data_IF_961333351643
#
_entry.id   IF_961333351643
#
_cell.length_a   1.000
_cell.length_b   1.000
_cell.length_c   1.000
_cell.angle_alpha   90.00
_cell.angle_beta   90.00
_cell.angle_gamma   90.00
#
_symmetry.space_group_name_H-M   'P 1'
#
loop_
_entity.id
_entity.type
_entity.pdbx_description
1 polymer ?
#
# COMPACT_ATOMS: atom_id res chain seq x y z
N UNK A 1 8.42 0.05 0.88
CA UNK A 1 7.24 0.72 1.83
C UNK A 1 8.20 2.06 2.60
N UNK A 2 7.00 3.08 2.38
CA UNK A 2 7.30 4.22 2.80
C UNK A 2 6.03 5.08 3.97
N UNK A 3 6.46 5.33 5.11
CA UNK A 3 5.41 5.96 5.65
C UNK A 3 5.82 7.55 6.20
N UNK A 4 5.12 8.26 5.96
CA UNK A 4 5.84 9.81 6.14
C UNK A 4 4.71 10.53 6.90
N UNK A 5 4.85 11.88 7.79
CA UNK A 5 4.20 12.72 8.62
C UNK A 5 4.80 14.21 8.20
N UNK A 6 4.03 14.93 8.30
CA UNK A 6 4.32 16.51 8.30
C UNK A 6 6.15 16.86 8.03
N UNK A 7 6.71 16.15 8.45
CA UNK A 7 8.01 16.58 9.18
C UNK A 7 9.20 16.02 8.54
N UNK A 8 8.76 14.30 8.36
CA UNK A 8 9.90 13.20 8.12
C UNK A 8 9.27 12.12 7.44
N UNK A 9 10.33 10.82 6.83
CA UNK A 9 9.84 10.47 6.24
C UNK A 9 10.65 8.89 6.61
N UNK A 10 9.71 7.94 6.46
CA UNK A 10 10.35 6.63 7.03
C UNK A 10 10.28 5.63 5.63
N UNK A 11 11.48 4.95 6.09
CA UNK A 11 11.33 4.29 4.55
C UNK A 11 12.50 3.43 4.67
N UNK A 12 12.99 2.19 4.40
CA UNK A 12 13.98 1.47 4.19
C UNK A 12 14.92 1.90 2.98
N UNK A 13 16.59 1.95 3.06
CA UNK A 13 17.76 2.10 2.98
C UNK A 13 17.95 1.11 1.99
N UNK A 14 19.58 1.21 1.37
CA UNK A 14 19.52 0.32 -0.01
C UNK A 14 20.33 -0.84 0.66
N UNK A 15 20.36 -1.14 2.13
CA UNK A 15 20.53 -1.96 2.98
C UNK A 15 19.29 -2.81 3.82
N UNK A 16 18.20 -2.52 3.26
CA UNK A 16 17.16 -2.90 3.88
C UNK A 16 16.95 -2.35 5.39
N UNK A 17 17.50 -1.55 6.06
CA UNK A 17 17.21 -0.67 7.34
C UNK A 17 16.59 0.23 6.81
N UNK A 18 15.98 0.45 7.97
CA UNK A 18 14.70 1.30 8.40
C UNK A 18 15.61 2.83 8.78
N UNK A 19 15.20 3.80 7.81
CA UNK A 19 15.64 5.24 8.44
C UNK A 19 14.70 6.26 8.36
N UNK A 20 15.13 7.40 9.58
CA UNK A 20 14.02 8.39 9.22
C UNK A 20 14.67 9.64 8.68
N UNK A 21 13.99 10.27 7.39
CA UNK A 21 14.27 11.18 6.44
C UNK A 21 14.13 12.50 6.86
N UNK A 22 14.41 13.75 6.60
CA UNK A 22 13.94 15.06 6.55
C UNK A 22 13.32 15.22 5.56
N UNK A 23 12.51 16.46 5.07
CA UNK A 23 11.77 16.87 4.08
C UNK A 23 13.07 16.47 2.34
N UNK A 24 13.68 17.37 2.92
CA UNK A 24 14.91 17.49 1.98
C UNK A 24 15.81 15.62 1.23
N UNK A 25 15.50 15.06 1.87
CA UNK A 25 15.64 13.25 1.66
C UNK A 25 17.09 12.92 2.62
N UNK A 26 17.29 13.91 3.82
CA UNK A 26 18.55 13.84 4.06
C UNK A 26 18.08 12.48 5.48
N UNK A 27 19.14 11.71 5.15
CA UNK A 27 19.23 10.86 6.62
C UNK A 27 19.79 10.81 7.79
N UNK A 28 18.07 11.32 8.58
CA UNK A 28 18.45 12.36 9.92
C UNK A 28 19.28 11.27 11.17
N UNK A 29 18.57 9.79 11.15
CA UNK A 29 18.63 8.44 12.18
C UNK A 29 18.63 7.47 11.31
N UNK A 30 19.17 6.20 11.59
CA UNK A 30 19.05 4.87 10.91
C UNK A 30 18.72 4.28 12.17
N UNK A 31 17.74 3.40 12.39
CA UNK A 31 17.35 2.22 13.35
C UNK A 31 17.90 1.28 13.51
N UNK A 32 18.60 0.71 12.38
CA UNK A 32 19.25 -0.26 12.45
C UNK A 32 18.55 -1.94 12.49
N UNK A 33 17.06 -1.48 12.06
CA UNK A 33 15.96 -2.01 11.94
C UNK A 33 15.77 -2.77 10.63
N UNK A 34 15.80 -3.82 10.04
CA UNK A 34 16.25 -4.75 8.84
C UNK A 34 14.63 -5.44 8.62
N UNK A 35 14.12 -5.44 7.55
CA UNK A 35 13.33 -5.43 6.43
C UNK A 35 12.07 -5.77 6.77
N UNK A 36 11.75 -4.14 7.00
CA UNK A 36 10.50 -3.90 7.60
C UNK A 36 9.59 -3.44 6.28
N UNK A 37 8.29 -3.82 6.51
CA UNK A 37 6.96 -4.02 5.99
C UNK A 37 5.51 -3.27 6.44
N UNK A 38 4.70 -2.99 5.51
CA UNK A 38 3.54 -2.55 6.02
C UNK A 38 3.91 -1.25 7.38
N UNK A 39 4.35 0.03 6.59
CA UNK A 39 4.73 0.84 7.62
C UNK A 39 3.57 1.19 7.61
N UNK A 40 3.04 2.14 8.60
CA UNK A 40 1.94 2.82 9.45
C UNK A 40 2.51 3.74 10.32
N UNK A 41 2.51 4.92 10.40
CA UNK A 41 2.90 5.60 11.28
C UNK A 41 1.50 6.47 11.63
N UNK A 42 1.44 6.29 13.05
CA UNK A 42 0.78 7.03 13.81
C UNK A 42 0.83 7.67 15.22
N UNK A 43 1.16 9.50 14.99
CA UNK A 43 2.03 10.01 15.72
C UNK A 43 3.47 9.85 15.65
N UNK A 44 3.79 9.53 16.77
CA UNK A 44 5.57 9.29 17.47
C UNK A 44 5.68 7.67 17.23
N UNK A 45 4.65 6.86 16.92
CA UNK A 45 4.59 5.37 16.61
C UNK A 45 4.68 4.74 14.97
N UNK A 46 5.43 3.96 14.69
CA UNK A 46 5.59 3.01 13.42
C UNK A 46 5.15 1.91 13.86
N UNK A 47 4.16 1.46 13.20
CA UNK A 47 3.77 0.05 13.23
C UNK A 47 3.97 -0.54 11.80
N UNK A 48 5.04 -1.87 11.91
CA UNK A 48 5.54 -2.42 11.30
C UNK A 48 5.38 -4.31 10.97
N UNK A 49 5.86 -5.09 9.96
CA UNK A 49 5.75 -6.18 9.93
C UNK A 49 7.55 -6.11 9.93
N UNK A 50 8.03 -7.11 10.89
CA UNK A 50 9.76 -7.15 10.94
C UNK A 50 9.94 -8.03 9.85
N UNK A 51 11.13 -8.47 10.06
CA UNK A 51 11.82 -9.54 8.99
C UNK A 51 10.93 -11.27 9.16
N UNK A 52 10.60 -11.53 10.32
CA UNK A 52 9.89 -12.64 10.61
C UNK A 52 8.46 -12.50 10.29
N UNK A 53 7.98 -11.27 9.80
CA UNK A 53 7.08 -11.25 9.61
C UNK A 53 5.82 -10.76 10.91
N UNK A 54 6.65 -10.65 12.27
CA UNK A 54 5.70 -10.53 13.55
C UNK A 54 5.26 -8.49 13.15
N UNK A 55 4.34 -8.36 14.32
CA UNK A 55 3.61 -7.06 14.42
C UNK A 55 4.63 -6.61 15.44
N UNK A 56 5.07 -5.37 15.05
CA UNK A 56 5.96 -4.68 15.53
C UNK A 56 5.38 -3.13 15.59
N UNK A 57 6.33 -2.60 17.15
CA UNK A 57 6.21 -1.46 17.14
C UNK A 57 7.33 -0.47 17.26
N UNK A 58 7.95 0.73 16.64
CA UNK A 58 9.23 1.65 17.18
C UNK A 58 8.20 2.95 17.51
N UNK A 59 9.19 3.41 18.14
CA UNK A 59 8.81 4.62 18.94
C UNK A 59 10.13 5.37 18.61
N UNK A 60 9.56 6.42 17.57
CA UNK A 60 10.41 7.20 16.69
C UNK A 60 11.05 7.95 17.15
N UNK A 61 10.79 8.87 18.61
CA UNK A 61 11.62 9.35 19.16
C UNK A 61 12.68 8.74 19.84
N UNK A 62 12.47 7.74 20.89
CA UNK A 62 13.72 7.21 21.51
C UNK A 62 13.85 5.79 20.82
N UNK A 63 13.47 5.55 19.95
CA UNK A 63 14.57 4.54 18.97
C UNK A 63 13.80 3.13 19.89
N UNK A 64 12.86 3.08 20.93
CA UNK A 64 12.70 1.07 21.19
C UNK A 64 11.38 1.38 20.64
N UNK A 65 11.71 -0.24 20.39
CA UNK A 65 11.00 -1.14 19.72
C UNK A 65 10.47 -2.61 20.26
N UNK A 66 9.72 -3.05 20.09
CA UNK A 66 8.42 -4.27 20.82
C UNK A 66 7.89 -4.71 19.55
N UNK A 67 7.61 -5.80 19.96
CA UNK A 67 7.03 -7.43 19.38
C UNK A 67 5.61 -6.97 19.65
N UNK A 68 4.83 -6.71 19.11
CA UNK A 68 2.92 -6.55 19.53
C UNK A 68 2.35 -7.88 19.72
N UNK A 69 2.65 -8.54 18.41
CA UNK A 69 2.52 -9.92 17.84
C UNK A 69 3.23 -10.77 17.44
N UNK A 70 3.77 -11.81 18.16
CA UNK A 70 4.58 -12.90 17.20
C UNK A 70 3.60 -14.06 16.44
N UNK A 71 2.79 -13.77 16.02
CA UNK A 71 2.11 -14.15 14.19
C UNK A 71 2.55 -13.34 12.64
N UNK A 72 2.96 -14.98 12.16
CA UNK A 72 2.91 -14.19 10.34
C UNK A 72 1.52 -13.32 9.79
N UNK A 73 2.01 -12.20 10.18
CA UNK A 73 0.91 -10.99 9.35
C UNK A 73 1.58 -10.70 8.59
N UNK A 74 0.55 -10.52 7.34
CA UNK A 74 0.46 -9.79 6.02
C UNK A 74 0.08 -9.13 5.66
N UNK A 75 0.05 -7.55 4.84
CA UNK A 75 -0.70 -6.63 4.31
C UNK A 75 -1.77 -5.85 5.88
N UNK A 76 -0.67 -5.84 6.84
CA UNK A 76 -1.16 -4.76 7.95
C UNK A 76 -1.73 -3.36 7.31
N UNK A 77 -2.97 -2.32 8.23
CA UNK A 77 -3.12 -1.11 7.99
C UNK A 77 -3.50 -1.19 9.07
N UNK A 78 -3.01 0.18 9.73
CA UNK A 78 -3.49 1.00 10.54
C UNK A 78 -5.12 1.56 10.89
N UNK A 79 -5.91 1.51 10.67
CA UNK A 79 -7.24 2.42 10.96
C UNK A 79 -7.89 1.99 12.31
N UNK A 80 -8.25 3.99 12.82
CA UNK A 80 -9.00 4.04 13.75
C UNK A 80 -8.95 3.02 15.06
N UNK A 81 -7.37 3.21 15.18
CA UNK A 81 -6.65 2.42 16.77
C UNK A 81 -6.54 1.30 17.03
N UNK A 82 -6.63 0.65 15.65
CA UNK A 82 -6.26 -0.58 14.93
C UNK A 82 -5.66 -1.53 14.43
N UNK A 83 -4.53 -1.96 14.42
CA UNK A 83 -4.18 -2.78 13.34
C UNK A 83 -4.68 -4.05 12.48
N UNK A 84 -5.42 -3.90 11.34
CA UNK A 84 -6.10 -4.89 10.20
C UNK A 84 -5.18 -5.95 9.37
N UNK A 85 -5.06 -7.19 9.61
CA UNK A 85 -4.14 -7.86 9.20
C UNK A 85 -4.77 -9.00 8.45
N UNK A 86 -3.50 -9.66 7.45
CA UNK A 86 -4.32 -11.30 7.22
C UNK A 86 -3.11 -11.94 8.04
N UNK A 87 -3.41 -12.75 9.06
CA UNK A 87 -3.31 -13.83 9.63
C UNK A 87 -2.68 -14.87 9.01
N UNK A 88 -1.53 -15.25 8.40
CA UNK A 88 -1.19 -16.53 7.77
C UNK A 88 -0.75 -17.99 8.66
N UNK A 89 -0.55 -18.00 9.39
CA UNK A 89 -1.02 -18.88 10.17
C UNK A 89 -2.30 -19.97 10.96
N UNK A 90 -3.27 -19.12 10.02
CA UNK A 90 -4.55 -18.67 10.36
C UNK A 90 -5.27 -18.65 8.56
N UNK A 91 -4.49 -19.77 7.95
CA UNK A 91 -5.42 -19.74 6.76
C UNK A 91 -5.62 -18.19 5.78
N UNK A 92 -4.64 -16.93 6.30
CA UNK A 92 -4.66 -16.13 5.32
C UNK A 92 -6.18 -15.59 5.86
N UNK A 93 -6.41 -15.63 6.63
CA UNK A 93 -7.54 -14.83 7.41
C UNK A 93 -7.43 -13.19 7.66
N UNK A 94 -8.52 -12.69 7.68
CA UNK A 94 -8.79 -11.08 8.08
C UNK A 94 -8.70 -11.23 9.77
N UNK A 95 -8.04 -10.14 10.65
CA UNK A 95 -8.02 -10.26 11.98
C UNK A 95 -7.74 -8.92 12.27
N UNK A 96 -7.84 -8.21 13.45
CA UNK A 96 -7.83 -6.89 13.85
C UNK A 96 -7.30 -6.87 15.25
N UNK A 97 -6.06 -6.67 15.22
CA UNK A 97 -5.43 -6.06 16.42
C UNK A 97 -6.09 -5.18 17.29
N UNK A 98 -6.79 -4.74 18.06
CA UNK A 98 -6.81 -3.66 19.06
C UNK A 98 -5.62 -3.29 19.70
N UNK A 99 -5.38 -1.65 19.71
CA UNK A 99 -3.60 -1.07 19.66
C UNK A 99 -4.62 -0.61 21.43
N UNK A 100 -5.85 -0.89 22.22
CA UNK A 100 -6.43 -0.41 23.55
C UNK A 100 -6.53 -1.51 24.82
N UNK A 101 -6.86 -2.75 23.93
CA UNK A 101 -6.80 -3.63 24.75
C UNK A 101 -6.22 -4.90 24.81
N UNK A 102 -5.06 -4.62 23.60
CA UNK A 102 -3.70 -5.08 22.73
C UNK A 102 -4.47 -6.92 22.54
N UNK A 103 -5.59 -7.00 21.98
CA UNK A 103 -6.57 -8.35 21.53
C UNK A 103 -6.52 -8.34 20.20
N UNK A 104 -6.19 -9.53 20.15
CA UNK A 104 -6.82 -9.79 18.35
C UNK A 104 -7.96 -10.47 18.00
N UNK A 105 -8.47 -10.32 16.55
CA UNK A 105 -10.02 -10.88 16.74
C UNK A 105 -9.97 -11.64 15.03
N UNK A 106 -9.85 -12.80 15.50
CA UNK A 106 -10.48 -13.14 13.64
C UNK A 106 -11.97 -12.77 13.58
N UNK A 107 -11.41 -11.17 12.24
CA UNK A 107 -13.09 -10.94 11.48
C UNK A 107 -13.72 -11.37 10.23
N UNK A 108 -13.06 -12.22 9.62
CA UNK A 108 -13.63 -12.97 8.50
C UNK A 108 -12.12 -14.29 7.85
N UNK A 109 -12.90 -15.04 7.72
CA UNK A 109 -12.22 -16.57 6.78
C UNK A 109 -12.23 -16.59 5.98
N UNK A 110 -11.65 -15.92 5.32
CA UNK A 110 -11.20 -15.24 3.59
C UNK A 110 -9.64 -15.16 3.64
N UNK A 111 -9.27 -15.09 2.12
CA UNK A 111 -7.83 -14.62 1.84
C UNK A 111 -7.85 -13.82 1.22
N UNK A 112 -7.04 -12.73 2.25
CA UNK A 112 -7.24 -11.21 2.26
C UNK A 112 -5.65 -10.63 1.55
N UNK A 113 -5.52 -10.30 0.76
CA UNK A 113 -4.14 -9.45 -0.33
C UNK A 113 -4.19 -8.37 -0.16
N UNK A 114 -5.41 -7.54 0.28
CA UNK A 114 -5.56 -5.90 0.44
C UNK A 114 -7.19 -5.10 0.60
N UNK A 115 -6.56 -4.18 1.38
CA UNK A 115 -8.34 -3.43 2.29
C UNK A 115 -8.24 -2.11 2.17
N UNK A 116 -9.33 -1.74 1.62
CA UNK A 116 -9.74 -0.14 1.72
C UNK A 116 -10.46 0.40 2.33
N UNK A 117 -10.60 0.96 3.62
CA UNK A 117 -11.62 1.25 4.29
C UNK A 117 -12.20 2.70 4.04
N UNK A 118 -13.64 2.49 4.18
CA UNK A 118 -14.74 3.53 4.04
C UNK A 118 -15.64 3.59 4.66
N UNK A 119 -15.78 4.55 5.51
CA UNK A 119 -16.43 4.63 6.46
C UNK A 119 -16.66 3.28 7.53
N UNK A 120 -17.96 3.07 7.57
CA UNK A 120 -18.12 1.81 8.44
C UNK A 120 -17.57 0.59 7.43
N UNK A 121 -17.18 0.06 6.79
CA UNK A 121 -17.09 -0.86 5.18
C UNK A 121 -15.74 -0.73 4.69
N UNK A 122 -15.03 -1.89 5.42
CA UNK A 122 -13.56 -2.65 4.43
C UNK A 122 -14.59 -3.13 3.22
N UNK A 123 -13.43 -2.63 2.17
CA UNK A 123 -13.58 -3.63 0.70
C UNK A 123 -12.13 -3.97 0.88
N UNK A 124 -12.46 -5.78 0.42
CA UNK A 124 -11.18 -6.42 0.61
C UNK A 124 -11.22 -7.27 -0.64
N UNK A 125 -10.03 -7.42 -1.16
CA UNK A 125 -9.51 -7.80 -2.43
C UNK A 125 -9.01 -9.18 -1.43
N UNK A 126 -9.77 -10.62 -2.25
CA UNK A 126 -9.32 -11.64 -2.22
C UNK A 126 -8.59 -12.58 -2.97
N UNK A 127 -8.65 -13.80 -3.27
CA UNK A 127 -8.42 -14.43 -3.77
C UNK A 127 -8.33 -15.08 -5.44
N UNK A 128 -10.08 -14.77 -5.20
CA UNK A 128 -11.24 -14.99 -6.66
C UNK A 128 -11.80 -13.43 -6.88
N UNK A 129 -12.34 -12.92 -5.61
CA UNK A 129 -13.29 -11.49 -5.37
C UNK A 129 -12.58 -10.26 -4.81
N UNK A 130 -13.56 -9.43 -5.01
CA UNK A 130 -13.32 -8.33 -4.47
C UNK A 130 -14.75 -8.11 -3.37
N UNK A 131 -14.85 -8.42 -2.02
CA UNK A 131 -16.11 -8.18 -0.94
C UNK A 131 -15.56 -6.94 -0.32
N UNK A 132 -17.07 -6.74 0.38
CA UNK A 132 -17.45 -5.28 1.21
C UNK A 132 -17.49 -6.35 2.40
N UNK A 133 -16.90 -5.98 3.61
CA UNK A 133 -17.34 -6.14 5.19
C UNK A 133 -17.52 -5.27 5.85
N UNK A 134 -18.93 -4.52 6.57
CA UNK A 134 -19.34 -4.21 7.41
C UNK A 134 -18.64 -4.54 8.68
N UNK A 135 -18.10 -3.39 9.55
CA UNK A 135 -16.94 -3.53 10.51
C UNK A 135 -18.06 -3.71 11.32
N UNK A 136 -20.16 -2.95 11.56
CA UNK A 136 -20.92 -2.92 12.30
C UNK A 136 -21.85 -3.89 12.75
N UNK A 137 -22.54 -4.14 11.74
CA UNK A 137 -23.00 -5.46 11.23
C UNK A 137 -22.59 -7.19 11.04
N UNK A 138 -21.06 -7.11 10.64
CA UNK A 138 -20.09 -7.93 10.38
C UNK A 138 -20.88 -8.53 8.87
N UNK A 139 -22.00 -7.97 7.81
CA UNK A 139 -22.42 -8.58 7.00
C UNK A 139 -21.09 -8.28 6.17
N UNK A 140 -21.53 -9.21 4.74
CA UNK A 140 -20.06 -9.08 3.43
C UNK A 140 -21.04 -9.44 2.40
N UNK A 141 -20.58 -9.05 0.99
CA UNK A 141 -21.54 -8.55 0.09
C UNK A 141 -20.42 -8.73 -1.06
N UNK A 142 -20.67 -9.40 -2.41
CA UNK A 142 -19.51 -9.41 -3.32
C UNK A 142 -19.65 -8.12 -4.14
N UNK A 143 -18.46 -7.68 -4.23
CA UNK A 143 -18.64 -6.59 -5.25
C UNK A 143 -17.96 -6.61 -6.90
N UNK A 144 -17.38 -7.61 -6.43
CA UNK A 144 -16.57 -8.09 -7.96
C UNK A 144 -16.53 -9.82 -8.08
N UNK A 145 -16.70 -10.49 -8.67
CA UNK A 145 -16.56 -11.95 -8.57
C UNK A 145 -15.24 -12.63 -9.62
N UNK A 146 -14.48 -11.97 -9.98
CA UNK A 146 -13.09 -12.26 -10.61
C UNK A 146 -11.31 -11.83 -9.86
N UNK A 147 -10.85 -12.63 -10.46
CA UNK A 147 -9.25 -12.18 -9.56
C UNK A 147 -9.16 -10.92 -9.86
N UNK A 148 -8.31 -10.47 -8.89
CA UNK A 148 -7.93 -9.34 -9.40
C UNK A 148 -6.27 -9.26 -8.34
N UNK A 149 -5.39 -8.31 -8.89
CA UNK A 149 -4.29 -7.82 -8.06
C UNK A 149 -4.37 -6.60 -7.58
N UNK A 150 -4.67 -6.39 -6.61
CA UNK A 150 -4.81 -5.19 -5.70
C UNK A 150 -5.44 -4.42 -5.76
N UNK A 151 -6.68 -3.25 -4.79
CA UNK A 151 -7.56 -2.48 -5.52
C UNK A 151 -7.51 -1.52 -4.58
N UNK A 152 -7.56 -0.16 -5.27
CA UNK A 152 -7.78 1.29 -4.79
C UNK A 152 -9.26 1.72 -4.70
N UNK A 153 -9.56 1.96 -4.14
CA UNK A 153 -10.99 2.75 -3.95
C UNK A 153 -10.59 4.21 -4.17
N UNK A 154 -11.10 4.61 -4.81
CA UNK A 154 -11.69 6.18 -5.20
C UNK A 154 -13.01 6.42 -5.32
N UNK A 155 -13.78 7.42 -4.80
CA UNK A 155 -15.21 8.30 -5.05
C UNK A 155 -15.95 6.84 -5.49
N UNK A 156 -16.46 6.09 -4.91
CA UNK A 156 -17.24 5.06 -5.23
C UNK A 156 -16.85 4.05 -6.43
N UNK A 157 -15.73 3.95 -6.49
CA UNK A 157 -15.22 2.95 -6.89
C UNK A 157 -14.09 2.38 -7.10
N UNK A 158 -14.15 0.93 -6.77
CA UNK A 158 -12.67 0.27 -6.98
C UNK A 158 -11.22 0.04 -8.05
N UNK A 159 -10.70 0.31 -8.11
CA UNK A 159 -9.51 0.15 -9.50
C UNK A 159 -9.12 -0.98 -9.23
N UNK A 160 -8.65 -1.57 -10.01
CA UNK A 160 -7.67 -3.21 -9.87
C UNK A 160 -7.12 -3.54 -11.38
N UNK A 161 -6.23 -4.56 -11.08
CA UNK A 161 -5.63 -5.28 -12.22
C UNK A 161 -6.06 -6.18 -12.30
N UNK A 162 -6.60 -6.94 -13.23
CA UNK A 162 -7.21 -7.99 -13.71
C UNK A 162 -5.97 -9.05 -14.06
N UNK A 163 -6.34 -10.49 -14.55
CA UNK A 163 -5.28 -11.35 -14.38
C UNK A 163 -4.65 -11.37 -15.63
N UNK A 164 -5.45 -10.38 -16.51
CA UNK A 164 -4.77 -10.20 -17.89
C UNK A 164 -3.85 -8.96 -18.16
N UNK A 165 -3.49 -8.57 -17.10
CA UNK A 165 -3.29 -7.16 -16.68
C UNK A 165 -2.95 -5.99 -17.32
N UNK A 166 -5.05 -5.69 -16.93
CA UNK A 166 -5.63 -4.45 -17.82
C UNK A 166 -5.97 -3.55 -16.39
N UNK A 167 -6.24 -2.40 -16.58
CA UNK A 167 -6.65 -1.75 -15.42
C UNK A 167 -7.96 -1.60 -15.42
N UNK A 168 -9.11 -2.12 -14.83
CA UNK A 168 -10.70 -2.02 -14.66
C UNK A 168 -10.77 -1.48 -13.26
N UNK A 169 -11.90 -1.38 -13.22
CA UNK A 169 -12.61 -0.46 -12.13
C UNK A 169 -14.37 -1.10 -11.66
N UNK A 170 -14.67 -1.12 -10.63
CA UNK A 170 -16.47 -1.72 -10.67
C UNK A 170 -16.95 -0.48 -9.33
N UNK A 171 -17.98 0.06 -9.86
CA UNK A 171 -18.80 0.51 -9.00
C UNK A 171 -19.16 0.04 -7.91
N UNK A 172 -18.84 0.28 -6.29
CA UNK A 172 -18.99 -0.71 -5.30
C UNK A 172 -20.69 -0.32 -5.34
N UNK A 173 -21.39 0.67 -5.68
CA UNK A 173 -23.06 0.48 -5.69
C UNK A 173 -24.04 -0.04 -6.86
N UNK A 174 -23.43 0.23 -8.23
CA UNK A 174 -24.43 -0.67 -9.14
C UNK A 174 -23.47 -1.66 -9.39
N UNK A 175 -22.38 -2.23 -8.70
CA UNK A 175 -21.33 -3.40 -9.52
C UNK A 175 -21.41 -3.72 -11.07
N UNK A 176 -21.12 -2.68 -11.63
CA UNK A 176 -20.88 -2.30 -12.97
C UNK A 176 -19.55 -2.13 -13.43
N UNK A 177 -18.58 -3.11 -13.91
CA UNK A 177 -17.55 -3.04 -14.58
C UNK A 177 -17.09 -2.39 -15.93
N UNK A 178 -15.80 -1.78 -15.52
CA UNK A 178 -15.30 -1.42 -17.01
C UNK A 178 -14.02 -1.68 -17.17
N UNK A 179 -13.41 -1.72 -18.21
CA UNK A 179 -11.60 -2.20 -18.29
C UNK A 179 -11.83 -0.76 -18.85
N UNK A 180 -10.26 0.42 -17.83
CA UNK A 180 -10.01 1.47 -18.40
C UNK A 180 -8.98 1.39 -19.31
N UNK A 181 -7.94 0.30 -19.01
CA UNK A 181 -6.43 0.27 -20.09
C UNK A 181 -6.14 -1.42 -19.99
N UNK A 182 -5.71 -1.52 -21.48
CA UNK A 182 -5.53 -2.36 -21.02
C UNK A 182 -3.88 -3.11 -21.63
N UNK A 183 -2.87 -3.89 -21.81
CA UNK A 183 -1.57 -4.24 -21.92
C UNK A 183 -0.67 -3.68 -20.89
N UNK A 184 -1.40 -3.50 -19.29
CA UNK A 184 -0.38 -2.44 -18.18
C UNK A 184 1.02 -4.07 -18.23
N UNK A 185 2.60 -3.31 -18.41
CA UNK A 185 3.22 -3.99 -18.58
C UNK A 185 3.81 -4.90 -17.02
N UNK A 186 3.31 -4.15 -16.12
CA UNK A 186 3.19 -4.71 -14.91
C UNK A 186 1.78 -4.62 -14.14
N UNK A 187 1.53 -5.48 -13.24
CA UNK A 187 0.72 -5.74 -12.15
C UNK A 187 0.98 -4.75 -10.54
N UNK A 188 1.05 -2.91 -11.47
CA UNK A 188 1.34 -2.17 -10.21
C UNK A 188 0.53 -1.30 -10.93
N UNK A 189 -0.16 -0.40 -9.77
CA UNK A 189 -0.75 1.12 -10.09
C UNK A 189 -0.47 1.44 -8.88
N UNK A 190 -0.96 3.03 -8.47
CA UNK A 190 -0.80 3.81 -7.59
C UNK A 190 -2.12 5.22 -8.26
N UNK A 191 -2.39 5.48 -6.89
CA UNK A 191 -3.82 6.74 -6.82
C UNK A 191 -3.57 7.92 -6.49
N UNK A 192 -3.48 9.04 -6.97
CA UNK A 192 -3.35 10.04 -6.15
C UNK A 192 -5.21 11.04 -6.66
N UNK A 193 -5.43 11.69 -6.10
CA UNK A 193 -6.85 12.23 -5.99
C UNK A 193 -7.43 12.58 -7.75
N UNK A 194 -5.95 12.74 -7.90
CA UNK A 194 -6.43 13.57 -9.48
C UNK A 194 -6.05 12.51 -10.59
N UNK A 195 -5.34 11.23 -10.52
CA UNK A 195 -4.74 10.79 -11.45
C UNK A 195 -4.35 9.13 -10.90
N UNK A 196 -3.81 8.43 -12.14
CA UNK A 196 -3.61 7.30 -11.96
C UNK A 196 -2.19 7.21 -12.36
N UNK A 197 -1.22 6.48 -11.61
CA UNK A 197 0.14 6.19 -11.69
C UNK A 197 0.41 4.37 -12.18
N UNK A 198 0.66 4.31 -13.48
CA UNK A 198 1.20 2.93 -13.64
C UNK A 198 1.87 2.72 -14.23
N UNK A 199 2.41 1.47 -14.63
CA UNK A 199 3.74 1.08 -15.67
C UNK A 199 3.37 0.11 -16.62
N UNK A 200 3.77 1.10 -17.81
CA UNK A 200 3.70 0.45 -19.50
C UNK A 200 4.42 -0.52 -19.74
N UNK A 201 4.55 -1.75 -20.48
CA UNK A 201 4.87 -2.99 -21.23
C UNK A 201 6.52 -2.38 -21.51
N UNK A 202 6.66 -0.74 -22.13
CA UNK A 202 7.73 -0.35 -22.17
C UNK A 202 8.76 0.13 -21.22
N UNK A 203 8.41 0.00 -19.81
CA UNK A 203 8.97 -0.08 -18.58
C UNK A 203 8.96 1.72 -18.43
N UNK A 204 7.98 2.83 -18.89
CA UNK A 204 7.62 3.86 -18.65
C UNK A 204 6.68 4.00 -17.34
N UNK A 205 6.71 5.09 -16.55
CA UNK A 205 6.10 4.95 -15.84
C UNK A 205 4.70 6.03 -16.20
N UNK A 206 3.64 5.85 -16.49
CA UNK A 206 2.42 6.65 -16.92
C UNK A 206 1.49 7.46 -16.41
N UNK A 207 0.86 8.53 -16.06
CA UNK A 207 0.01 9.78 -15.49
C UNK A 207 -1.01 9.46 -16.41
N UNK A 208 -2.14 8.77 -16.10
CA UNK A 208 -3.71 9.31 -16.31
C UNK A 208 -4.31 9.99 -15.40
N UNK A 209 -4.44 11.04 -15.79
CA UNK A 209 -5.44 12.02 -15.32
C UNK A 209 -6.91 11.35 -15.35
N UNK A 210 -8.07 11.92 -14.37
CA UNK A 210 -8.83 11.61 -14.55
C UNK A 210 -9.59 12.31 -15.55
N UNK A 211 -9.69 13.61 -16.16
CA UNK A 211 -10.03 14.21 -16.75
C UNK A 211 -9.75 13.85 -18.07
N UNK A 212 -8.27 13.28 -18.16
CA UNK A 212 -7.70 13.16 -19.82
C UNK A 212 -8.37 11.72 -20.59
N UNK A 213 -8.07 11.16 -21.67
CA UNK A 213 -8.33 10.15 -22.25
C UNK A 213 -6.95 9.31 -22.39
N UNK A 214 -6.24 10.28 -22.49
CA UNK A 214 -4.70 10.00 -23.07
C UNK A 214 -3.87 9.78 -21.99
N UNK A 215 -3.18 9.44 -21.21
CA UNK A 215 -1.62 9.01 -20.21
C UNK A 215 -0.49 9.81 -21.25
N UNK A 216 0.36 10.67 -20.29
CA UNK A 216 1.43 10.88 -20.38
C UNK A 216 2.20 10.33 -19.70
N UNK A 217 3.57 10.05 -20.39
CA UNK A 217 5.00 9.19 -19.89
C UNK A 217 5.73 10.23 -18.40
N UNK A 218 5.64 10.03 -17.41
CA UNK A 218 6.26 10.73 -16.55
C UNK A 218 7.57 10.33 -16.01
N UNK A 219 7.83 9.47 -16.48
CA UNK A 219 9.49 8.74 -15.92
C UNK A 219 9.75 7.26 -16.53
N UNK A 220 10.91 7.47 -16.82
CA UNK A 220 11.76 6.12 -17.49
C UNK A 220 12.47 4.64 -16.68
N UNK A 221 12.00 4.07 -15.95
CA UNK A 221 12.78 3.02 -15.59
C UNK A 221 14.19 2.65 -16.06
N UNK A 222 15.11 2.61 -15.02
CA UNK A 222 16.41 2.26 -15.79
C UNK A 222 16.33 0.73 -15.93
N UNK A 223 15.78 -0.03 -15.06
CA UNK A 223 15.64 -1.14 -15.06
C UNK A 223 13.96 -1.83 -15.13
N UNK A 224 14.21 -3.46 -15.63
CA UNK A 224 12.91 -3.43 -15.58
C UNK A 224 12.80 -4.71 -14.55
N UNK A 225 13.50 -4.34 -13.20
CA UNK A 225 12.95 -4.49 -11.90
C UNK A 225 12.43 -3.61 -10.87
N UNK A 226 10.67 -3.01 -11.01
CA UNK A 226 10.32 -2.19 -10.08
C UNK A 226 9.98 -3.02 -9.49
N UNK A 227 10.58 -2.75 -8.09
CA UNK A 227 10.18 -3.55 -6.81
C UNK A 227 9.05 -2.79 -5.78
N UNK A 228 8.43 -1.19 -6.49
CA UNK A 228 7.45 -1.22 -5.67
C UNK A 228 6.80 0.49 -6.18
N UNK A 229 5.68 0.90 -6.05
CA UNK A 229 5.24 2.41 -6.16
C UNK A 229 4.77 2.59 -4.76
N UNK A 230 4.52 3.78 -4.42
CA UNK A 230 3.45 4.52 -3.68
C UNK A 230 3.36 5.66 -3.50
N UNK A 231 2.39 6.51 -2.79
CA UNK A 231 2.16 7.74 -2.95
C UNK A 231 1.80 8.09 -1.20
N UNK A 232 2.42 9.40 -1.17
CA UNK A 232 2.59 9.21 0.10
C UNK A 232 3.04 10.76 0.13
N UNK A 233 1.83 11.62 0.77
CA UNK A 233 1.81 12.97 1.22
C UNK A 233 1.98 13.75 0.01
N UNK A 234 1.37 13.22 -1.51
CA UNK A 234 1.16 13.93 -2.67
C UNK A 234 2.69 13.64 -3.66
N UNK A 235 3.60 12.42 -2.53
CA UNK A 235 4.76 12.20 -3.36
C UNK A 235 4.80 10.99 -3.67
N UNK A 236 5.29 10.77 -5.15
CA UNK A 236 5.03 9.35 -5.75
C UNK A 236 6.54 8.89 -5.70
N UNK A 237 6.69 7.84 -4.20
CA UNK A 237 7.83 7.41 -4.37
C UNK A 237 7.96 5.50 -5.32
N UNK A 238 9.42 5.68 -5.74
CA UNK A 238 9.64 4.65 -6.57
C UNK A 238 10.81 3.62 -6.25
N UNK A 239 10.33 2.62 -5.96
CA UNK A 239 11.58 1.80 -6.04
C UNK A 239 12.38 0.82 -7.27
N UNK A 240 13.03 1.26 -7.99
CA UNK A 240 13.66 1.12 -9.13
C UNK A 240 15.32 -0.03 -8.79
N UNK A 241 15.02 -1.09 -8.99
CA UNK A 241 15.94 -2.10 -8.67
C UNK A 241 16.19 -1.63 -7.28
N UNK A 242 16.98 -1.45 -6.52
CA UNK A 242 17.58 -1.02 -5.01
C UNK A 242 17.51 0.44 -5.01
N UNK A 243 17.08 1.70 -6.16
CA UNK A 243 17.09 3.09 -5.84
C UNK A 243 15.96 3.37 -5.84
N UNK A 244 16.13 4.38 -4.59
CA UNK A 244 14.52 4.71 -3.95
C UNK A 244 14.38 6.34 -4.80
N UNK A 245 13.59 6.83 -5.74
CA UNK A 245 12.97 7.55 -6.19
C UNK A 245 11.94 8.39 -5.85
N UNK A 246 12.12 10.04 -5.74
CA UNK A 246 10.19 10.64 -5.09
C UNK A 246 10.31 11.53 -6.29
N UNK A 247 9.04 11.26 -6.95
CA UNK A 247 8.41 11.93 -8.08
C UNK A 247 7.22 13.19 -7.26
N UNK A 248 7.55 14.40 -7.25
CA UNK A 248 6.73 14.79 -7.29
C UNK A 248 5.40 14.98 -8.61
N UNK A 249 4.13 14.60 -7.92
CA UNK A 249 2.81 14.29 -8.36
C UNK A 249 2.31 15.72 -9.39
N UNK A 250 2.64 16.54 -8.43
CA UNK A 250 1.91 18.08 -9.13
C UNK A 250 2.96 18.77 -10.28
N UNK A 251 4.10 18.27 -10.72
CA UNK A 251 5.06 18.73 -11.45
C UNK A 251 5.93 17.77 -11.93
N UNK A 252 5.78 16.40 -11.66
CA UNK A 252 6.48 15.18 -12.19
C UNK A 252 7.80 15.40 -12.58
N UNK A 253 8.88 16.60 -11.02
CA UNK A 253 9.89 16.31 -10.84
C UNK A 253 10.62 15.55 -10.31
N UNK A 254 11.64 14.84 -10.50
CA UNK A 254 12.13 13.79 -9.10
C UNK A 254 13.89 14.09 -8.98
N UNK A 255 13.59 13.55 -7.39
CA UNK A 255 15.08 13.61 -7.15
C UNK A 255 15.38 12.19 -6.45
N UNK A 256 16.88 11.22 -6.17
CA UNK A 256 17.19 10.09 -6.45
C UNK A 256 17.12 10.34 -5.03
N UNK A 257 17.15 9.37 -3.66
CA UNK A 257 17.06 9.45 -2.42
C UNK A 257 18.31 8.88 -2.08
N UNK A 258 18.44 7.49 -2.77
CA UNK A 258 20.20 6.72 -2.30
C UNK A 258 20.14 6.25 -3.53
N UNK A 259 21.80 6.70 -4.02
CA UNK A 259 22.08 5.90 -5.19
C UNK A 259 23.53 4.87 -4.05
N UNK A 260 22.96 3.94 -5.10
CA UNK A 260 24.34 2.93 -4.87
C UNK A 260 25.46 3.36 -5.49
#
# INVERSE_FOLDING_TARGET
>A
MVAADDHYIYMSNANNELVKLDKNMNVIKNYGIKQTTYLNLVGEKLYYTDSDHHISVLDTKTGKHEILQNIEAFYMTYHDNKLYYQNDDDNESLYVYDLSTKASTKLLEEHIYNMNFVGDTIYLTGKSSIISYNMTTKATDTIYNEQVYGSVYNDGYLYFITDRQSLGRVSVKSKESQIILTDMGYSMFVMSDEAIYYVGSDAKMYRLDFEKKEPTAVYQFQSHRINGMQIVNDQLYIKDNQDWKVVNTSNTKYAVIFEN
#
